data_IF_702943839717
#
_entry.id   IF_702943839717
#
_cell.length_a   1.000
_cell.length_b   1.000
_cell.length_c   1.000
_cell.angle_alpha   90.00
_cell.angle_beta   90.00
_cell.angle_gamma   90.00
#
_symmetry.space_group_name_H-M   'P 1'
#
loop_
_entity.id
_entity.type
_entity.pdbx_description
1 polymer ?
#
# COMPACT_ATOMS: atom_id res chain seq x y z
N UNK A 1 -41.54 -77.02 46.15
CA UNK A 1 -42.87 -75.95 45.79
C UNK A 1 -42.02 -74.79 45.70
N UNK A 2 -42.54 -73.95 44.40
CA UNK A 2 -42.16 -72.81 44.06
C UNK A 2 -40.73 -71.93 44.10
N UNK A 3 -40.18 -71.93 42.85
CA UNK A 3 -40.22 -70.67 41.77
C UNK A 3 -39.35 -69.47 42.55
N UNK A 4 -38.11 -68.96 41.53
CA UNK A 4 -38.58 -67.80 41.10
C UNK A 4 -37.02 -67.84 39.96
N UNK A 5 -36.86 -67.63 38.75
CA UNK A 5 -36.46 -67.05 37.76
C UNK A 5 -35.52 -66.31 38.26
N UNK A 6 -34.01 -65.97 37.89
CA UNK A 6 -33.10 -64.71 37.41
C UNK A 6 -32.91 -64.52 36.22
N UNK A 7 -33.49 -63.79 35.37
CA UNK A 7 -32.95 -63.65 33.71
C UNK A 7 -31.60 -62.59 33.87
N UNK A 8 -30.90 -63.35 32.56
CA UNK A 8 -29.77 -61.99 32.35
C UNK A 8 -30.20 -61.04 31.58
N UNK A 9 -29.31 -60.32 31.97
CA UNK A 9 -28.92 -59.21 30.69
C UNK A 9 -28.01 -58.72 30.93
N UNK A 10 -26.82 -59.34 30.42
CA UNK A 10 -25.44 -58.06 30.28
C UNK A 10 -25.73 -57.17 29.42
N UNK A 11 -25.31 -55.83 30.02
CA UNK A 11 -25.28 -54.66 29.00
C UNK A 11 -24.26 -54.73 28.61
N UNK A 12 -23.62 -55.11 27.60
CA UNK A 12 -21.96 -54.89 26.48
C UNK A 12 -22.25 -53.05 26.86
N UNK A 13 -21.00 -53.06 27.24
CA UNK A 13 -20.63 -51.82 26.66
C UNK A 13 -20.29 -51.22 25.37
N UNK A 14 -20.84 -50.41 24.33
CA UNK A 14 -21.01 -50.13 23.34
C UNK A 14 -19.78 -49.57 23.06
N UNK A 15 -18.37 -49.99 22.42
CA UNK A 15 -17.18 -49.38 22.23
C UNK A 15 -17.40 -47.94 21.32
N UNK A 16 -17.48 -47.18 21.42
CA UNK A 16 -16.73 -46.05 21.05
C UNK A 16 -15.74 -46.19 19.92
N UNK A 17 -15.90 -46.37 18.33
CA UNK A 17 -15.03 -46.16 17.42
C UNK A 17 -13.84 -45.03 17.56
N UNK A 18 -12.93 -44.82 18.09
CA UNK A 18 -11.98 -43.90 17.89
C UNK A 18 -11.97 -43.73 16.96
N UNK A 19 -12.09 -42.37 16.09
CA UNK A 19 -11.81 -41.94 14.87
C UNK A 19 -10.35 -41.58 15.09
N UNK A 20 -9.90 -41.31 13.85
CA UNK A 20 -8.22 -41.57 13.87
C UNK A 20 -8.32 -40.54 12.68
N UNK A 21 -7.82 -38.87 12.84
CA UNK A 21 -7.83 -38.08 12.22
C UNK A 21 -6.58 -38.49 11.56
N UNK A 22 -6.31 -38.34 10.09
CA UNK A 22 -5.76 -38.55 9.05
C UNK A 22 -4.68 -37.84 9.19
N UNK A 23 -3.08 -37.72 9.45
CA UNK A 23 -2.17 -36.93 9.63
C UNK A 23 -1.83 -36.64 7.95
N UNK A 24 -2.04 -35.63 7.45
CA UNK A 24 -2.07 -35.22 5.88
C UNK A 24 -0.20 -35.17 6.44
N UNK A 25 0.80 -35.85 5.87
CA UNK A 25 2.29 -35.77 6.60
C UNK A 25 3.00 -34.80 5.11
N UNK A 26 2.90 -33.55 4.68
CA UNK A 26 3.86 -33.29 3.19
C UNK A 26 4.85 -33.80 3.30
N UNK A 27 5.07 -34.26 2.18
CA UNK A 27 6.57 -35.11 1.47
C UNK A 27 7.61 -34.06 2.22
N UNK A 28 8.97 -34.78 2.44
CA UNK A 28 10.11 -34.73 2.67
C UNK A 28 10.29 -32.94 2.86
N UNK A 29 10.57 -32.49 4.40
CA UNK A 29 10.97 -30.98 4.10
C UNK A 29 12.43 -30.96 3.77
N UNK A 30 13.36 -31.77 3.50
CA UNK A 30 14.52 -31.63 3.12
C UNK A 30 15.25 -30.92 1.85
N UNK A 31 14.32 -31.45 0.87
CA UNK A 31 15.05 -30.76 -0.40
C UNK A 31 14.51 -29.42 -0.98
N UNK A 32 13.36 -28.49 0.00
CA UNK A 32 13.30 -27.16 -0.18
C UNK A 32 13.17 -26.16 0.43
N UNK A 33 14.80 -25.64 0.74
CA UNK A 33 15.20 -24.17 1.62
C UNK A 33 14.66 -23.60 1.13
N UNK A 34 13.46 -23.01 1.97
CA UNK A 34 12.94 -21.42 1.44
C UNK A 34 13.81 -20.23 2.16
N UNK A 35 14.47 -19.27 1.09
CA UNK A 35 15.26 -18.30 2.19
C UNK A 35 13.87 -16.81 2.09
N UNK A 36 14.23 -15.92 3.66
CA UNK A 36 13.68 -14.78 3.30
C UNK A 36 14.58 -14.15 3.24
N UNK A 37 14.29 -12.70 2.18
CA UNK A 37 15.22 -11.61 1.80
C UNK A 37 15.24 -10.86 3.07
N UNK A 38 16.45 -10.20 3.48
CA UNK A 38 16.42 -9.36 4.72
C UNK A 38 15.88 -7.86 4.50
N UNK A 39 15.92 -7.35 3.04
CA UNK A 39 15.36 -6.40 2.53
C UNK A 39 13.59 -6.10 2.31
N UNK A 40 13.29 -6.94 1.43
CA UNK A 40 11.96 -7.52 0.65
C UNK A 40 11.11 -8.12 1.31
N UNK A 41 11.46 -8.67 2.81
CA UNK A 41 10.79 -9.65 3.16
C UNK A 41 10.27 -10.92 2.59
N UNK A 42 10.63 -11.05 1.22
CA UNK A 42 9.94 -12.13 0.25
C UNK A 42 10.27 -13.14 0.93
N UNK A 43 9.51 -14.75 1.04
CA UNK A 43 10.18 -15.92 1.02
C UNK A 43 10.38 -16.92 -0.69
N UNK A 44 11.79 -16.94 -0.86
CA UNK A 44 11.48 -17.39 -2.33
C UNK A 44 12.62 -18.89 -1.63
N UNK A 45 12.74 -19.49 -2.64
CA UNK A 45 13.32 -20.49 -3.04
C UNK A 45 15.10 -20.43 -3.86
N UNK A 46 16.08 -20.49 -2.84
CA UNK A 46 17.30 -20.00 -3.52
C UNK A 46 17.84 -21.18 -4.79
N UNK A 47 16.89 -22.23 -4.85
CA UNK A 47 17.35 -23.75 -5.75
C UNK A 47 16.49 -23.80 -7.10
N UNK A 48 15.55 -22.24 -6.69
CA UNK A 48 14.42 -22.09 -8.05
C UNK A 48 15.15 -20.88 -9.38
N UNK A 49 15.57 -21.05 -10.84
CA UNK A 49 15.50 -20.42 -10.84
C UNK A 49 14.15 -19.09 -11.22
N UNK A 50 13.03 -19.74 -11.50
CA UNK A 50 11.93 -18.90 -11.85
C UNK A 50 11.82 -18.09 -10.03
N UNK A 51 11.87 -18.45 -9.16
CA UNK A 51 11.69 -17.92 -7.94
C UNK A 51 12.89 -16.92 -7.62
N UNK A 52 13.90 -16.75 -7.42
CA UNK A 52 15.26 -16.13 -8.06
C UNK A 52 14.68 -15.08 -8.70
N UNK A 53 14.49 -14.77 -10.00
CA UNK A 53 13.73 -14.00 -11.04
C UNK A 53 12.42 -13.37 -10.73
N UNK A 54 11.56 -13.85 -9.73
CA UNK A 54 10.21 -13.08 -9.59
C UNK A 54 11.11 -12.98 -8.14
N UNK A 55 11.75 -12.96 -7.22
CA UNK A 55 12.24 -12.32 -5.73
C UNK A 55 13.12 -11.07 -6.34
N UNK A 56 14.10 -10.98 -7.36
CA UNK A 56 14.68 -10.05 -7.91
C UNK A 56 13.90 -9.32 -8.51
N UNK A 57 12.55 -9.33 -9.30
CA UNK A 57 11.67 -8.43 -9.98
C UNK A 57 10.74 -7.65 -8.62
N UNK A 58 10.31 -8.87 -7.67
CA UNK A 58 9.95 -8.04 -6.45
C UNK A 58 10.64 -6.63 -5.95
N UNK A 59 11.71 -7.71 -5.38
CA UNK A 59 12.69 -6.72 -4.89
C UNK A 59 13.16 -5.53 -5.70
N UNK A 60 13.26 -5.31 -6.58
CA UNK A 60 13.43 -4.18 -7.51
C UNK A 60 12.13 -2.87 -7.76
N UNK A 61 10.84 -3.20 -7.82
CA UNK A 61 9.83 -2.99 -7.91
C UNK A 61 9.32 -2.55 -6.73
N UNK A 62 9.04 -3.03 -5.49
CA UNK A 62 8.78 -2.99 -3.88
C UNK A 62 10.25 -1.78 -3.27
N UNK A 63 11.26 -2.52 -3.69
CA UNK A 63 12.14 -1.17 -2.83
C UNK A 63 12.65 0.16 -3.30
N UNK A 64 12.53 0.12 -4.94
CA UNK A 64 12.81 1.09 -5.61
C UNK A 64 11.81 1.57 -6.09
N UNK A 65 10.87 0.78 -6.42
CA UNK A 65 9.91 1.27 -6.98
C UNK A 65 10.10 1.39 -8.98
N UNK A 66 9.09 1.46 -9.43
CA UNK A 66 8.82 1.33 -11.15
C UNK A 66 9.75 2.44 -11.59
N UNK A 67 9.95 1.81 -13.28
CA UNK A 67 10.87 2.71 -13.55
C UNK A 67 10.03 3.52 -14.42
N UNK A 68 9.99 4.93 -14.69
CA UNK A 68 9.11 5.43 -14.87
C UNK A 68 9.54 6.76 -16.20
N UNK A 69 8.67 6.96 -17.14
CA UNK A 69 9.45 7.68 -18.15
C UNK A 69 9.13 9.09 -18.00
N UNK A 70 10.37 10.10 -18.69
CA UNK A 70 10.50 11.49 -18.67
C UNK A 70 9.54 12.03 -18.94
N UNK A 71 8.68 11.53 -19.74
CA UNK A 71 7.30 12.99 -20.84
C UNK A 71 5.81 12.11 -19.90
N UNK A 72 6.28 11.50 -19.14
CA UNK A 72 4.56 10.55 -18.52
C UNK A 72 4.05 11.49 -17.39
N UNK A 73 3.35 12.25 -17.21
CA UNK A 73 2.33 12.98 -16.40
C UNK A 73 2.38 14.66 -17.06
N UNK A 74 1.47 15.11 -16.38
CA UNK A 74 1.27 16.44 -15.90
C UNK A 74 2.32 17.16 -14.93
N UNK A 75 3.22 17.98 -14.74
CA UNK A 75 4.30 18.22 -14.17
C UNK A 75 3.13 18.95 -13.34
N UNK A 76 3.85 18.78 -12.05
CA UNK A 76 2.58 19.82 -11.18
C UNK A 76 4.15 20.44 -10.07
N UNK A 77 5.04 19.61 -9.49
CA UNK A 77 6.34 20.36 -8.30
C UNK A 77 7.50 19.83 -8.51
N UNK A 78 8.58 20.39 -8.23
CA UNK A 78 9.42 20.05 -8.54
C UNK A 78 10.06 19.93 -6.75
N UNK A 79 11.81 19.03 -6.65
CA UNK A 79 12.14 19.07 -5.69
C UNK A 79 13.48 19.10 -5.51
N UNK A 80 14.27 19.71 -5.58
CA UNK A 80 15.96 19.79 -5.02
C UNK A 80 16.02 18.63 -3.57
N UNK A 81 16.46 17.84 -3.83
CA UNK A 81 16.81 16.79 -2.39
C UNK A 81 18.65 17.01 -2.80
N UNK A 82 19.03 17.47 -1.53
CA UNK A 82 20.66 17.58 -1.55
C UNK A 82 20.82 15.34 -1.38
N UNK A 83 21.69 15.35 -2.52
CA UNK A 83 21.95 14.47 -2.82
C UNK A 83 23.15 13.59 -1.36
N UNK A 84 21.95 12.31 -0.96
CA UNK A 84 22.50 11.44 -0.27
C UNK A 84 23.74 10.63 -0.18
N UNK A 85 24.37 10.66 0.31
CA UNK A 85 25.91 9.85 -0.32
C UNK A 85 25.33 8.30 0.00
N UNK A 86 25.13 7.41 -1.08
CA UNK A 86 25.04 5.86 -1.50
C UNK A 86 25.93 6.06 -1.10
N UNK A 87 26.55 4.78 0.35
CA UNK A 87 27.69 4.31 1.01
C UNK A 87 27.47 3.23 0.28
N UNK A 88 27.63 2.68 -0.72
CA UNK A 88 27.76 1.30 -1.14
C UNK A 88 29.17 0.49 -0.57
N UNK A 89 28.93 0.11 0.42
CA UNK A 89 30.23 -1.00 1.25
C UNK A 89 30.14 -2.06 0.28
N UNK A 90 31.07 -2.41 -0.54
CA UNK A 90 31.29 -3.64 -1.00
C UNK A 90 31.03 -5.03 0.19
N UNK A 91 30.77 -5.19 0.21
CA UNK A 91 30.72 -6.45 1.07
C UNK A 91 32.16 -7.16 1.16
N UNK A 92 33.03 -7.31 2.03
CA UNK A 92 34.52 -7.96 1.86
C UNK A 92 34.81 -9.03 1.71
N UNK A 93 34.72 -9.55 0.60
CA UNK A 93 35.90 -10.68 0.54
C UNK A 93 37.15 -10.56 0.33
N UNK A 94 37.76 -11.33 0.98
CA UNK A 94 39.60 -11.01 1.37
C UNK A 94 40.74 -11.63 0.20
N UNK A 95 40.43 -10.56 -0.73
CA UNK A 95 42.26 -10.89 -1.70
C UNK A 95 43.08 -9.67 -1.87
N UNK A 96 44.46 -10.00 -1.02
CA UNK A 96 45.49 -9.00 -1.09
C UNK A 96 46.22 -8.06 -2.29
N UNK A 97 46.63 -7.12 -2.25
CA UNK A 97 47.56 -6.01 -2.82
C UNK A 97 47.84 -5.48 -4.04
N UNK A 98 47.44 -4.45 -3.56
CA UNK A 98 48.30 -2.86 -3.88
C UNK A 98 48.58 -3.05 -6.17
N UNK A 99 47.54 -1.59 -5.81
CA UNK A 99 48.60 -0.59 -7.34
C UNK A 99 47.43 0.78 -7.30
N UNK A 100 47.90 1.90 -7.13
CA UNK A 100 47.90 2.89 -6.79
C UNK A 100 46.93 3.02 -8.65
N UNK A 101 46.09 3.79 -8.29
CA UNK A 101 45.19 4.63 -9.69
C UNK A 101 43.45 5.00 -8.94
N UNK A 102 43.81 6.47 -9.51
CA UNK A 102 42.76 7.18 -9.42
C UNK A 102 41.37 6.73 -9.07
N UNK A 103 41.19 8.14 -7.83
CA UNK A 103 40.03 8.59 -7.04
C UNK A 103 39.66 8.64 -8.42
N UNK A 104 37.85 7.53 -8.77
CA UNK A 104 37.10 7.81 -9.23
C UNK A 104 36.46 8.98 -8.25
N UNK A 105 36.03 9.82 -8.65
CA UNK A 105 35.09 10.82 -8.22
C UNK A 105 33.81 10.18 -8.37
N UNK A 106 33.08 10.25 -7.35
CA UNK A 106 31.71 9.37 -7.77
C UNK A 106 31.12 10.70 -7.91
N UNK A 107 30.33 10.35 -9.73
CA UNK A 107 29.22 10.70 -9.98
C UNK A 107 28.12 11.07 -9.05
N UNK A 108 28.03 12.85 -8.88
CA UNK A 108 26.48 13.45 -8.50
C UNK A 108 26.02 13.45 -9.34
N UNK A 109 25.18 12.52 -9.53
CA UNK A 109 23.43 12.50 -9.86
C UNK A 109 22.93 13.30 -9.00
N UNK A 110 22.50 14.38 -9.67
CA UNK A 110 21.22 15.56 -8.65
C UNK A 110 20.43 14.92 -9.40
N UNK A 111 19.73 13.78 -8.79
CA UNK A 111 18.40 13.72 -8.83
C UNK A 111 17.32 14.12 -8.50
N UNK A 112 17.22 15.13 -9.66
CA UNK A 112 15.27 15.99 -9.57
C UNK A 112 14.33 15.26 -9.27
N UNK A 113 13.58 15.08 -8.31
CA UNK A 113 12.63 14.73 -7.45
C UNK A 113 11.40 15.84 -8.00
N UNK A 114 10.57 14.60 -8.64
CA UNK A 114 9.23 15.53 -8.88
C UNK A 114 8.36 14.96 -9.11
N UNK A 115 6.48 16.01 -8.48
CA UNK A 115 5.52 15.03 -8.55
C UNK A 115 4.72 15.62 -10.03
N UNK A 116 4.29 14.09 -10.55
CA UNK A 116 3.26 14.61 -11.59
C UNK A 116 2.19 13.68 -11.00
N UNK A 117 1.34 14.85 -12.01
CA UNK A 117 -0.17 14.68 -12.17
C UNK A 117 -0.22 13.66 -12.99
N UNK A 118 -1.27 12.99 -13.05
CA UNK A 118 -2.14 11.51 -14.00
C UNK A 118 -2.78 12.11 -15.27
N UNK A 119 -2.68 12.29 -16.23
CA UNK A 119 -3.53 12.24 -17.35
C UNK A 119 -4.18 11.02 -17.48
N UNK A 120 -5.99 11.48 -17.23
CA UNK A 120 -6.39 9.98 -17.76
C UNK A 120 -6.86 9.58 -19.10
N UNK A 121 -6.80 10.53 -20.11
CA UNK A 121 -6.38 10.58 -21.86
C UNK A 121 -5.31 9.87 -21.77
N UNK A 122 -4.35 9.59 -21.13
CA UNK A 122 -2.89 9.07 -21.46
C UNK A 122 -2.70 7.87 -20.95
N UNK A 123 -3.59 6.43 -21.72
CA UNK A 123 -3.75 4.76 -21.12
C UNK A 123 -2.43 4.31 -20.59
N UNK A 124 -1.34 4.58 -21.40
CA UNK A 124 0.08 4.21 -20.75
C UNK A 124 0.45 4.92 -19.39
N UNK A 125 0.31 6.24 -19.22
CA UNK A 125 0.34 6.93 -17.75
C UNK A 125 -0.70 5.97 -16.74
N UNK A 126 -2.01 5.82 -17.41
CA UNK A 126 -3.01 5.19 -16.07
C UNK A 126 -2.39 3.55 -15.97
N UNK A 127 -2.50 2.62 -16.80
CA UNK A 127 -2.12 1.40 -16.75
C UNK A 127 -0.54 1.59 -15.72
N UNK A 128 0.60 2.33 -16.46
CA UNK A 128 1.37 2.40 -15.53
C UNK A 128 1.22 2.70 -14.17
N UNK A 129 0.44 3.46 -13.85
CA UNK A 129 0.09 3.98 -12.55
C UNK A 129 -0.82 2.64 -11.87
N UNK A 130 -1.49 1.92 -12.23
CA UNK A 130 -2.50 0.21 -11.99
C UNK A 130 -1.73 -0.11 -11.53
N UNK A 131 -0.14 -0.73 -12.32
CA UNK A 131 0.81 -1.59 -11.75
C UNK A 131 1.37 -1.38 -10.85
N UNK A 132 1.46 0.02 -10.40
CA UNK A 132 1.80 0.31 -9.02
C UNK A 132 1.12 0.52 -7.98
N UNK A 133 -0.13 0.38 -7.97
CA UNK A 133 -1.25 0.29 -7.36
C UNK A 133 -1.42 -1.33 -7.42
N UNK A 134 -1.05 -1.92 -7.85
CA UNK A 134 -1.64 -3.38 -7.81
C UNK A 134 -0.69 -4.00 -6.38
N UNK A 135 0.74 -3.39 -6.61
CA UNK A 135 1.58 -3.74 -5.72
C UNK A 135 1.32 -2.99 -4.24
N UNK A 136 0.53 -1.98 -4.55
CA UNK A 136 0.15 -1.09 -2.72
C UNK A 136 -0.72 -1.82 -2.61
N UNK A 137 -1.82 -2.41 -3.19
CA UNK A 137 -2.89 -3.15 -3.68
C UNK A 137 -2.38 -4.55 -2.14
N UNK A 138 -1.60 -5.06 -3.09
CA UNK A 138 -0.95 -6.30 -2.10
C UNK A 138 0.14 -5.85 -0.83
N UNK A 139 0.91 -5.16 -0.71
CA UNK A 139 1.22 -4.48 0.46
C UNK A 139 0.09 -4.21 1.46
N UNK A 140 -0.90 -3.66 1.07
CA UNK A 140 -1.90 -3.27 2.00
C UNK A 140 -2.78 -4.33 2.42
N UNK A 141 -2.82 -5.20 1.69
CA UNK A 141 -4.01 -6.27 1.50
C UNK A 141 -5.64 -5.58 1.07
N UNK A 142 -5.67 -4.52 0.20
CA UNK A 142 -6.47 -4.29 0.05
C UNK A 142 -7.31 -4.75 -1.34
N UNK A 143 -8.80 -4.52 -1.44
CA UNK A 143 -9.34 -4.85 -2.53
C UNK A 143 -8.69 -4.30 -3.89
N UNK A 144 -8.69 -5.15 -4.71
CA UNK A 144 -8.09 -4.49 -6.25
C UNK A 144 -8.97 -3.90 -7.02
N UNK A 145 -10.04 -3.58 -6.89
CA UNK A 145 -11.42 -3.24 -7.88
C UNK A 145 -12.30 -1.99 -7.72
N UNK A 146 -10.99 -1.38 -6.60
CA UNK A 146 -11.22 0.63 -6.25
C UNK A 146 -10.87 1.76 -7.31
N UNK A 147 -10.29 1.02 -8.00
CA UNK A 147 -9.43 2.20 -9.06
C UNK A 147 -10.11 2.92 -10.07
N UNK A 148 -11.64 2.41 -10.23
CA UNK A 148 -12.68 2.76 -11.49
C UNK A 148 -12.52 4.34 -11.60
N UNK A 149 -12.92 5.36 -10.33
CA UNK A 149 -13.17 6.38 -9.72
C UNK A 149 -12.14 7.04 -10.56
N UNK A 150 -10.53 7.28 -11.03
CA UNK A 150 -9.88 8.00 -11.53
C UNK A 150 -8.94 7.00 -12.61
N UNK A 151 -9.22 6.14 -13.23
CA UNK A 151 -8.51 5.19 -14.26
C UNK A 151 -9.34 5.36 -15.46
N UNK A 152 -10.22 5.24 -15.59
CA UNK A 152 -11.11 5.27 -16.70
C UNK A 152 -11.14 4.04 -17.30
N UNK A 153 -10.41 2.70 -16.76
CA UNK A 153 -10.68 1.86 -17.94
C UNK A 153 -11.83 0.95 -16.79
N UNK A 154 -13.03 0.75 -17.40
CA UNK A 154 -14.00 -0.32 -17.36
C UNK A 154 -13.40 -1.55 -17.01
N UNK A 155 -13.40 -2.76 -16.39
CA UNK A 155 -13.39 -4.26 -16.23
C UNK A 155 -14.56 -4.35 -16.65
N UNK A 156 -14.27 -4.98 -18.32
CA UNK A 156 -15.22 -5.51 -19.15
C UNK A 156 -15.92 -6.91 -18.50
N UNK A 157 -15.97 -6.99 -17.67
CA UNK A 157 -16.54 -8.40 -16.35
C UNK A 157 -17.87 -8.44 -15.80
N UNK A 158 -18.55 -7.10 -15.60
CA UNK A 158 -19.93 -6.92 -15.20
C UNK A 158 -20.47 -5.72 -15.38
N UNK A 159 -21.08 -5.78 -17.09
CA UNK A 159 -21.84 -4.25 -17.67
C UNK A 159 -23.38 -4.71 -17.34
N UNK A 160 -24.11 -4.63 -16.18
CA UNK A 160 -25.35 -4.17 -16.52
C UNK A 160 -25.64 -3.43 -15.12
N UNK A 161 -25.04 -3.34 -13.91
CA UNK A 161 -25.42 -2.06 -12.93
C UNK A 161 -24.76 -1.16 -12.38
N UNK A 162 -25.04 -0.23 -13.33
CA UNK A 162 -24.58 1.32 -12.97
C UNK A 162 -24.91 2.35 -14.24
N UNK A 163 -25.72 1.96 -15.10
CA UNK A 163 -26.36 3.57 -15.69
C UNK A 163 -26.33 4.77 -15.31
N UNK A 164 -25.89 4.93 -14.32
CA UNK A 164 -26.41 6.55 -13.84
C UNK A 164 -24.97 7.13 -13.14
N UNK A 165 -24.32 8.24 -13.17
CA UNK A 165 -23.10 8.57 -12.99
C UNK A 165 -22.24 8.30 -13.11
N UNK A 166 -21.21 8.20 -14.08
CA UNK A 166 -20.03 8.31 -15.07
C UNK A 166 -19.42 9.45 -14.94
N UNK A 167 -19.06 10.09 -13.71
CA UNK A 167 -17.85 11.27 -13.83
C UNK A 167 -16.66 10.81 -13.05
N UNK A 168 -15.84 10.58 -13.71
CA UNK A 168 -14.23 10.31 -13.55
C UNK A 168 -14.02 11.41 -11.88
N UNK A 169 -14.31 10.77 -10.68
CA UNK A 169 -14.54 11.45 -9.49
C UNK A 169 -13.17 11.79 -9.17
N UNK A 170 -12.21 11.59 -9.74
CA UNK A 170 -10.74 11.51 -8.57
C UNK A 170 -9.40 12.21 -9.78
N UNK A 171 -7.96 11.96 -9.16
CA UNK A 171 -7.03 12.38 -9.76
C UNK A 171 -6.02 11.33 -9.00
N UNK A 172 -5.26 10.74 -9.79
CA UNK A 172 -3.58 10.41 -9.03
C UNK A 172 -2.63 11.19 -9.11
N UNK A 173 -1.54 11.18 -8.34
CA UNK A 173 -0.46 12.14 -8.03
C UNK A 173 1.08 11.05 -8.02
N UNK A 174 2.12 11.12 -8.46
CA UNK A 174 3.10 9.93 -8.42
C UNK A 174 4.11 10.39 -8.32
N UNK A 175 4.72 10.03 -7.13
CA UNK A 175 6.14 11.16 -6.77
C UNK A 175 7.24 10.12 -7.78
N UNK A 176 8.18 11.09 -8.52
CA UNK A 176 9.76 10.70 -9.27
C UNK A 176 10.76 11.02 -8.67
N UNK A 177 11.44 10.08 -8.01
CA UNK A 177 12.44 10.26 -7.99
C UNK A 177 13.63 9.72 -8.46
N UNK A 178 14.71 10.11 -9.25
CA UNK A 178 15.78 9.04 -10.17
C UNK A 178 15.30 8.58 -11.47
N UNK A 179 14.58 8.67 -11.77
CA UNK A 179 13.42 8.02 -12.98
C UNK A 179 13.16 7.41 -12.74
N UNK A 180 12.51 7.12 -11.41
CA UNK A 180 11.39 5.93 -11.10
C UNK A 180 10.02 6.27 -10.16
N UNK A 181 9.07 6.00 -10.12
CA UNK A 181 8.16 6.34 -9.18
C UNK A 181 7.88 5.55 -8.13
N UNK A 182 8.55 6.57 -6.67
CA UNK A 182 8.74 5.91 -5.83
C UNK A 182 7.79 6.27 -4.55
N UNK A 183 6.36 6.68 -5.18
CA UNK A 183 5.67 7.39 -4.33
C UNK A 183 4.00 7.13 -4.96
N UNK A 184 2.64 7.02 -4.62
CA UNK A 184 1.81 6.96 -5.03
C UNK A 184 0.27 7.70 -4.81
N UNK A 185 -0.39 8.40 -4.82
CA UNK A 185 -1.45 9.08 -4.08
C UNK A 185 -2.77 8.79 -5.06
N UNK A 186 -3.53 8.44 -4.72
CA UNK A 186 -5.00 8.55 -5.54
C UNK A 186 -5.92 8.95 -4.93
N UNK A 187 -6.68 10.53 -4.93
CA UNK A 187 -7.60 10.99 -4.44
C UNK A 187 -9.11 10.58 -5.25
N UNK A 188 -10.05 10.82 -4.28
CA UNK A 188 -11.36 11.48 -4.76
C UNK A 188 -12.18 12.24 -4.69
N UNK A 189 -12.69 12.51 -5.46
CA UNK A 189 -13.72 13.97 -5.24
C UNK A 189 -14.88 13.89 -4.29
N UNK A 190 -14.82 14.21 -2.90
CA UNK A 190 -16.51 14.14 -2.09
C UNK A 190 -17.03 14.93 -1.90
N UNK A 191 -18.30 15.34 -2.45
CA UNK A 191 -19.13 15.55 -2.60
C UNK A 191 -20.10 15.78 -1.23
N UNK A 192 -20.26 17.24 -1.17
CA UNK A 192 -21.32 17.67 -0.21
C UNK A 192 -22.66 16.85 0.35
N UNK A 193 -23.05 16.46 -0.37
CA UNK A 193 -24.44 16.21 -0.54
C UNK A 193 -24.23 14.30 0.04
N UNK A 194 -23.36 13.95 -0.47
CA UNK A 194 -22.94 12.15 0.05
C UNK A 194 -22.63 11.99 1.51
N UNK A 195 -22.96 13.09 2.51
CA UNK A 195 -22.58 13.13 3.88
C UNK A 195 -21.69 11.69 4.53
N UNK A 196 -20.36 11.74 3.69
CA UNK A 196 -19.36 11.04 3.50
C UNK A 196 -18.49 10.68 4.93
N UNK A 197 -18.46 12.01 5.27
CA UNK A 197 -17.50 12.61 5.95
C UNK A 197 -17.58 12.14 7.70
N UNK A 198 -16.23 11.29 7.96
CA UNK A 198 -16.57 10.76 9.55
C UNK A 198 -15.34 11.14 10.46
N UNK A 199 -15.04 11.83 11.67
CA UNK A 199 -14.42 11.44 12.61
C UNK A 199 -13.68 10.44 13.26
N UNK A 200 -12.60 10.06 13.06
CA UNK A 200 -12.15 8.48 14.08
C UNK A 200 -11.48 8.92 14.81
N UNK A 201 -11.54 8.41 16.26
CA UNK A 201 -10.92 8.54 17.14
C UNK A 201 -9.06 8.03 16.72
N UNK A 202 -8.30 8.46 16.88
CA UNK A 202 -6.89 8.23 16.51
C UNK A 202 -6.40 6.83 17.78
N UNK A 203 -6.27 6.58 18.71
CA UNK A 203 -6.05 5.54 19.50
C UNK A 203 -6.87 4.46 19.66
N UNK A 204 -8.54 4.65 19.47
CA UNK A 204 -9.49 3.61 19.14
C UNK A 204 -9.59 3.03 17.58
N UNK A 205 -9.62 4.00 16.84
CA UNK A 205 -9.88 3.63 15.54
C UNK A 205 -11.52 3.68 15.57
N UNK A 206 -11.99 4.28 16.66
CA UNK A 206 -13.50 4.33 16.75
C UNK A 206 -14.06 5.26 15.82
N UNK A 207 -14.89 5.39 14.85
CA UNK A 207 -15.57 6.60 14.58
C UNK A 207 -16.81 7.15 14.99
N UNK A 208 -16.54 8.27 15.05
CA UNK A 208 -17.38 9.37 16.40
C UNK A 208 -18.76 9.33 15.75
N UNK A 209 -19.39 9.05 16.66
CA UNK A 209 -21.10 9.29 16.12
C UNK A 209 -21.53 10.30 15.80
N UNK A 210 -22.71 10.91 15.19
CA UNK A 210 -23.78 11.67 15.13
C UNK A 210 -22.77 12.91 14.57
N UNK A 211 -21.53 13.22 13.76
CA UNK A 211 -21.32 14.31 13.72
C UNK A 211 -20.66 13.72 12.10
N UNK A 212 -21.02 14.55 11.09
CA UNK A 212 -21.06 14.55 9.77
C UNK A 212 -19.74 15.72 9.23
N UNK A 213 -18.53 15.97 9.27
CA UNK A 213 -17.59 17.05 8.83
C UNK A 213 -17.80 16.81 7.18
N UNK A 214 -17.56 18.47 6.67
CA UNK A 214 -17.82 18.64 5.26
C UNK A 214 -16.64 18.27 4.82
N UNK A 215 -16.10 17.37 4.05
CA UNK A 215 -15.08 16.90 3.21
C UNK A 215 -14.63 17.09 2.12
N UNK A 216 -14.24 17.45 1.35
CA UNK A 216 -13.83 17.56 -0.35
C UNK A 216 -12.66 16.84 -1.28
N UNK A 217 -12.01 16.27 -0.25
CA UNK A 217 -11.05 15.25 -0.64
C UNK A 217 -11.22 13.87 0.04
N UNK A 218 -11.38 12.71 -0.75
CA UNK A 218 -10.78 11.20 0.03
C UNK A 218 -9.75 10.78 -0.36
N UNK A 219 -8.54 10.42 0.48
CA UNK A 219 -7.63 9.85 0.25
C UNK A 219 -7.69 8.43 0.13
N UNK A 220 -7.86 7.85 -1.13
CA UNK A 220 -8.07 6.36 -1.18
C UNK A 220 -6.98 5.32 -1.16
N UNK A 221 -5.90 5.79 -1.75
CA UNK A 221 -4.65 5.07 -1.61
C UNK A 221 -3.47 6.21 -1.34
N UNK A 222 -2.32 5.80 -0.36
CA UNK A 222 -1.23 6.58 -0.31
C UNK A 222 0.03 5.62 0.06
N UNK A 223 1.09 5.57 -0.86
CA UNK A 223 2.24 4.34 -0.63
C UNK A 223 2.74 5.20 -0.80
N UNK A 224 4.95 4.69 -0.30
CA UNK A 224 5.95 5.12 -0.80
C UNK A 224 6.31 4.20 -0.68
N UNK A 225 7.84 3.96 -1.82
CA UNK A 225 8.77 2.69 -1.55
C UNK A 225 9.64 2.53 0.02
N UNK A 226 9.56 1.29 0.65
CA UNK A 226 9.90 1.38 1.73
C UNK A 226 11.54 1.96 1.89
N UNK A 227 11.79 1.77 0.69
CA UNK A 227 13.77 2.58 1.02
C UNK A 227 13.16 4.31 1.41
N UNK A 228 12.36 4.61 0.67
CA UNK A 228 12.17 5.97 0.26
C UNK A 228 11.22 6.78 1.69
N UNK A 229 10.98 5.78 2.34
CA UNK A 229 10.39 6.48 3.26
C UNK A 229 11.15 6.97 4.41
N UNK A 230 10.34 7.84 5.05
CA UNK A 230 11.02 8.82 6.05
C UNK A 230 11.68 10.29 5.17
N UNK A 231 11.46 10.16 4.29
CA UNK A 231 11.85 11.38 3.42
C UNK A 231 10.96 12.92 3.10
N UNK A 232 9.56 12.62 3.61
CA UNK A 232 8.54 13.22 3.56
C UNK A 232 7.82 13.43 2.21
N UNK A 233 7.80 12.40 1.23
CA UNK A 233 7.43 12.37 -0.12
C UNK A 233 5.98 12.22 0.18
N UNK A 234 5.31 11.23 1.52
CA UNK A 234 3.90 11.10 1.10
C UNK A 234 3.52 12.32 1.93
N UNK A 235 3.92 12.96 2.88
CA UNK A 235 3.38 14.77 2.89
C UNK A 235 3.61 16.20 2.22
N UNK A 236 4.37 15.44 0.91
CA UNK A 236 4.81 16.28 -0.31
C UNK A 236 3.21 15.79 -1.43
N UNK A 237 3.53 14.76 -1.02
CA UNK A 237 2.16 14.07 -1.90
C UNK A 237 0.85 14.48 -1.70
N UNK A 238 0.98 14.74 -0.47
CA UNK A 238 -0.57 14.99 0.72
C UNK A 238 -0.61 16.88 0.18
N UNK A 239 0.31 17.56 0.47
CA UNK A 239 0.39 18.94 -0.33
C UNK A 239 -0.23 19.34 -1.43
N UNK A 240 0.33 18.39 -2.12
CA UNK A 240 0.39 18.58 -4.16
C UNK A 240 -0.90 18.13 -4.20
N UNK A 241 -1.59 17.53 -3.51
CA UNK A 241 -3.18 17.13 -3.71
C UNK A 241 -4.23 18.03 -3.17
N UNK A 242 -4.02 18.83 -2.05
CA UNK A 242 -3.98 19.82 -1.00
C UNK A 242 -4.47 20.96 -2.27
N UNK A 243 -3.58 21.25 -2.79
CA UNK A 243 -3.17 22.54 -3.79
C UNK A 243 -3.48 22.47 -4.88
N UNK A 244 -3.61 21.65 -5.65
CA UNK A 244 -3.73 21.34 -7.15
C UNK A 244 -4.86 20.35 -7.96
N UNK A 245 -5.53 19.63 -7.01
CA UNK A 245 -7.14 18.39 -7.03
C UNK A 245 -7.95 19.57 -7.80
N UNK A 246 -8.44 20.64 -7.01
CA UNK A 246 -9.04 21.35 -7.47
C UNK A 246 -8.66 22.69 -7.76
N UNK A 247 -8.48 22.77 -9.46
CA UNK A 247 -8.25 24.19 -9.63
C UNK A 247 -8.73 25.60 -8.58
N UNK A 248 -7.57 26.47 -8.61
CA UNK A 248 -8.25 27.53 -7.98
C UNK A 248 -8.26 27.29 -6.00
N UNK A 249 -8.26 26.15 -5.64
CA UNK A 249 -8.63 26.07 -4.60
C UNK A 249 -7.65 25.32 -3.48
N UNK A 250 -7.16 26.05 -2.76
CA UNK A 250 -6.33 25.25 -1.71
C UNK A 250 -7.40 24.93 -0.92
N UNK A 251 -7.19 23.56 -0.92
CA UNK A 251 -8.07 23.05 1.00
C UNK A 251 -7.20 23.04 2.04
N UNK A 252 -8.36 23.42 3.09
CA UNK A 252 -7.84 22.70 4.44
C UNK A 252 -7.16 21.08 4.92
N UNK A 253 -6.21 21.42 5.33
CA UNK A 253 -5.86 19.77 6.11
C UNK A 253 -6.53 18.89 6.34
N UNK A 254 -7.64 19.27 6.83
CA UNK A 254 -8.82 18.69 7.64
C UNK A 254 -10.25 18.37 6.84
N UNK A 255 -9.82 18.96 5.37
CA UNK A 255 -10.84 18.68 4.36
C UNK A 255 -10.19 17.70 3.74
N UNK A 256 -9.13 16.78 3.86
CA UNK A 256 -8.76 15.86 3.51
C UNK A 256 -9.20 14.27 3.96
N UNK A 257 -10.13 13.76 3.56
CA UNK A 257 -10.22 12.68 4.48
C UNK A 257 -9.83 11.23 4.19
N UNK A 258 -9.50 10.14 5.17
CA UNK A 258 -8.86 8.87 4.69
C UNK A 258 -9.80 7.92 4.55
N UNK A 259 -9.77 7.11 3.56
CA UNK A 259 -10.86 6.23 2.97
C UNK A 259 -11.05 4.60 4.49
N UNK A 260 -9.56 4.24 4.68
CA UNK A 260 -9.17 3.39 5.84
C UNK A 260 -8.04 3.49 6.04
N UNK A 261 -7.45 4.56 7.49
CA UNK A 261 -6.02 4.02 7.21
C UNK A 261 -5.37 2.93 8.32
N UNK A 262 -4.33 2.51 7.12
CA UNK A 262 -3.13 1.52 8.02
C UNK A 262 -2.79 1.73 9.33
N UNK A 263 -1.89 0.96 9.75
CA UNK A 263 -1.19 1.63 10.85
C UNK A 263 -0.22 2.70 10.89
N UNK A 264 0.15 2.38 9.30
CA UNK A 264 1.57 3.52 8.56
C UNK A 264 0.67 4.79 8.50
N UNK A 265 -0.62 4.64 7.60
CA UNK A 265 -1.31 5.50 7.43
C UNK A 265 -2.09 6.55 8.39
N UNK A 266 -2.17 6.12 9.96
CA UNK A 266 -2.87 6.79 10.75
C UNK A 266 -1.39 7.20 11.78
N UNK A 267 -0.35 7.21 11.69
CA UNK A 267 0.98 7.65 12.09
C UNK A 267 1.01 9.10 11.22
N UNK A 268 0.36 8.95 10.11
CA UNK A 268 1.05 9.74 8.92
C UNK A 268 -0.10 11.18 9.06
N UNK A 269 -1.77 10.68 8.92
CA UNK A 269 -2.81 11.76 9.34
C UNK A 269 -2.93 11.95 10.87
N UNK A 270 -1.90 11.23 11.93
CA UNK A 270 -1.61 12.01 13.17
C UNK A 270 -0.82 13.38 13.04
N UNK A 271 0.58 13.06 12.37
CA UNK A 271 1.33 14.56 12.03
C UNK A 271 1.15 15.00 11.04
N UNK A 272 -0.12 14.96 9.97
CA UNK A 272 -0.38 15.79 9.06
C UNK A 272 -1.56 16.40 9.31
N UNK A 273 -2.70 15.98 9.43
CA UNK A 273 -4.07 16.43 10.03
C UNK A 273 -5.26 16.05 10.93
N UNK A 274 -4.33 15.36 11.76
CA UNK A 274 -5.19 15.35 12.87
C UNK A 274 -5.80 16.56 13.60
N UNK A 275 -6.57 16.55 14.28
CA UNK A 275 -7.62 17.75 15.02
C UNK A 275 -7.59 17.21 16.66
N UNK A 276 -7.19 17.94 17.44
CA UNK A 276 -7.07 17.56 19.09
C UNK A 276 -8.75 17.96 19.57
N UNK A 277 -9.32 17.21 19.95
CA UNK A 277 -10.84 17.76 19.82
C UNK A 277 -10.99 18.32 21.71
N UNK A 278 -11.19 19.71 22.21
CA UNK A 278 -11.24 20.17 23.04
C UNK A 278 -11.52 20.02 24.01
N UNK A 279 -12.34 19.00 24.76
CA UNK A 279 -13.23 18.39 25.44
C UNK A 279 -12.26 17.30 26.00
N UNK A 280 -12.20 16.26 25.12
CA UNK A 280 -11.73 15.00 25.60
C UNK A 280 -10.00 14.90 25.59
N UNK A 281 -9.70 15.97 25.15
CA UNK A 281 -8.30 15.83 24.46
C UNK A 281 -7.91 14.63 23.31
N UNK A 282 -8.68 14.13 23.39
CA UNK A 282 -8.25 13.24 21.89
C UNK A 282 -8.29 13.67 20.45
N UNK A 283 -7.30 12.87 20.26
CA UNK A 283 -6.92 12.99 18.64
C UNK A 283 -7.90 12.80 17.36
N UNK A 284 -8.47 13.30 16.19
CA UNK A 284 -9.17 12.94 15.76
C UNK A 284 -8.34 13.04 14.17
N UNK A 285 -9.01 11.56 13.32
CA UNK A 285 -8.43 12.18 12.15
C UNK A 285 -10.00 11.84 11.29
N UNK A 286 -9.78 12.75 10.09
CA UNK A 286 -11.02 12.60 9.03
C UNK A 286 -10.60 11.70 8.43
N UNK A 287 -12.04 11.24 8.76
CA UNK A 287 -12.25 9.72 7.45
C UNK A 287 -13.32 9.64 6.36
N UNK A 288 -12.96 9.39 5.96
CA UNK A 288 -14.74 8.92 4.40
C UNK A 288 -15.35 7.06 4.71
N UNK A 289 -16.48 7.14 4.47
CA UNK A 289 -17.47 5.96 4.40
C UNK A 289 -17.59 6.12 3.12
#
# INVERSE_FOLDING_TARGET
MARLVKSKFKRDASSSKRLKQSVLTFGNRKTMRSDRCPECLMTFSPTSTKDIIAHEKYHDLHLCGRKWSSNWGEHVQEYNVPAQRVDTRPSQAPVKQQKKGSRTEGVITSSEDRIVRISKDRKNEVLATLEVLHIVNEELKAPHNENFFWSNVEDNDDAIVSRQTNRVNGTAFVYISGGRAVGVLTVEFLKTDDLRGRWMVYDTSCIVPNVTPHMKLGISRIWVCRQQRGRNIATRLLETARQHSIPGIVLAKWELAWSQPSESGAKLAKSYNSVTHERSGKLLIPCYI
#
